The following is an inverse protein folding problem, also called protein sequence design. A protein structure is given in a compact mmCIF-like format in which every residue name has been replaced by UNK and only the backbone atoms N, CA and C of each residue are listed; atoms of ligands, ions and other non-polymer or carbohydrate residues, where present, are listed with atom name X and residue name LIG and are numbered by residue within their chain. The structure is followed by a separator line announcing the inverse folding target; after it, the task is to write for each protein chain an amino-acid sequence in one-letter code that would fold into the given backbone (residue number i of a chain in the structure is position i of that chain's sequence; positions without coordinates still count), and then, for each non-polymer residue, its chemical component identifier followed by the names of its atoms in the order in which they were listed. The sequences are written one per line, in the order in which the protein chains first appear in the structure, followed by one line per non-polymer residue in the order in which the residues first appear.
data_IF_703457796927
#
_entry.id   IF_703457796927
#
_cell.length_a   1.000
_cell.length_b   1.000
_cell.length_c   1.000
_cell.angle_alpha   90.00
_cell.angle_beta   90.00
_cell.angle_gamma   90.00
#
_symmetry.space_group_name_H-M   'P 1'
#
loop_
_entity.id
_entity.type
_entity.pdbx_description
1 polymer ?
#
# COMPACT_ATOMS: atom_id res chain seq x y z
N UNK A 1 14.19 -43.72 -1.77
CA UNK A 1 13.46 -42.37 -1.52
C UNK A 1 13.63 -41.49 -2.12
N UNK A 2 12.43 -39.91 -2.15
CA UNK A 2 11.35 -40.04 -2.08
C UNK A 2 11.26 -39.44 -0.40
N UNK A 3 11.09 -38.00 0.25
CA UNK A 3 9.90 -37.19 -0.77
C UNK A 3 10.16 -35.65 0.37
N UNK A 4 10.57 -35.21 -0.08
CA UNK A 4 10.50 -33.29 0.23
C UNK A 4 9.81 -32.70 1.90
N UNK A 5 10.83 -31.36 1.63
CA UNK A 5 10.25 -30.25 2.46
C UNK A 5 10.18 -28.99 1.59
N UNK A 6 8.71 -29.25 1.59
CA UNK A 6 8.33 -27.81 0.41
C UNK A 6 8.84 -26.37 1.10
N UNK A 7 9.17 -25.98 -0.11
CA UNK A 7 9.48 -24.60 0.01
C UNK A 7 8.32 -23.59 -0.46
N UNK A 8 7.39 -23.91 0.15
CA UNK A 8 6.39 -22.41 0.04
C UNK A 8 6.13 -20.92 0.53
N UNK A 9 7.02 -20.18 -0.31
CA UNK A 9 7.15 -18.66 -0.11
C UNK A 9 7.12 -17.82 -1.03
N UNK A 10 7.37 -18.35 -2.83
CA UNK A 10 7.53 -17.34 -4.05
C UNK A 10 6.60 -17.71 -5.27
N UNK A 11 5.33 -17.63 -4.49
CA UNK A 11 4.44 -17.84 -5.52
C UNK A 11 3.14 -16.77 -5.84
N UNK A 12 2.93 -15.87 -4.85
CA UNK A 12 2.09 -14.87 -4.88
C UNK A 12 2.66 -13.57 -5.83
N UNK A 13 3.93 -13.25 -6.28
CA UNK A 13 3.83 -12.04 -6.70
C UNK A 13 3.50 -12.13 -8.50
N UNK A 14 3.27 -13.32 -8.61
CA UNK A 14 4.25 -13.53 -10.37
C UNK A 14 3.03 -13.37 -11.29
N UNK A 15 0.85 -13.56 -10.35
CA UNK A 15 -0.05 -13.63 -10.93
C UNK A 15 -0.35 -11.65 -10.83
N UNK A 16 0.25 -11.53 -9.63
CA UNK A 16 -0.87 -9.53 -9.50
C UNK A 16 0.04 -8.98 -10.72
N UNK A 17 1.42 -9.07 -10.99
CA UNK A 17 2.12 -8.08 -11.96
C UNK A 17 1.59 -8.07 -13.75
N UNK A 18 1.06 -8.89 -13.84
CA UNK A 18 0.42 -9.13 -15.19
C UNK A 18 -0.84 -8.67 -15.38
N UNK A 19 -1.51 -7.83 -14.30
CA UNK A 19 -2.91 -7.54 -14.44
C UNK A 19 -2.99 -6.17 -14.55
N UNK A 20 -1.59 -5.36 -13.24
CA UNK A 20 -1.36 -4.27 -13.22
C UNK A 20 -1.08 -2.89 -14.68
N UNK A 21 -0.28 -4.29 -15.34
CA UNK A 21 0.08 -3.28 -16.94
C UNK A 21 -0.83 -3.39 -17.59
N UNK A 22 -1.77 -3.99 -17.92
CA UNK A 22 -3.20 -4.15 -18.39
C UNK A 22 -4.26 -2.88 -18.11
N UNK A 23 -3.95 -2.20 -17.27
CA UNK A 23 -4.65 -0.78 -16.19
C UNK A 23 -4.53 0.30 -17.01
N UNK A 24 -2.90 0.40 -16.95
CA UNK A 24 -2.40 1.45 -16.95
C UNK A 24 -2.27 1.92 -18.43
N UNK A 25 -2.90 1.30 -19.68
CA UNK A 25 -3.68 1.57 -20.75
C UNK A 25 -5.27 2.28 -20.62
N UNK A 26 -5.81 2.12 -19.54
CA UNK A 26 -7.07 2.62 -19.18
C UNK A 26 -7.06 3.76 -18.44
N UNK A 27 -5.71 4.31 -17.79
CA UNK A 27 -5.51 5.68 -17.24
C UNK A 27 -5.05 6.51 -17.93
N UNK A 28 -4.52 6.39 -19.79
CA UNK A 28 -3.58 7.33 -20.46
C UNK A 28 -2.15 7.43 -19.72
N UNK A 29 -1.67 6.68 -19.01
CA UNK A 29 -0.54 6.85 -18.53
C UNK A 29 0.56 6.38 -19.36
N UNK A 30 1.54 7.26 -19.18
CA UNK A 30 2.74 7.01 -21.30
C UNK A 30 3.82 6.20 -20.12
N UNK A 31 4.23 5.94 -19.02
CA UNK A 31 5.21 5.60 -18.64
C UNK A 31 5.12 4.89 -16.91
N UNK A 32 5.52 3.56 -16.51
CA UNK A 32 5.08 3.28 -15.48
C UNK A 32 6.17 2.72 -15.20
N UNK A 33 7.29 2.76 -13.50
CA UNK A 33 7.84 1.90 -13.21
C UNK A 33 7.49 1.21 -11.94
N UNK A 34 7.65 0.07 -11.65
CA UNK A 34 7.62 -0.75 -10.54
C UNK A 34 9.23 -0.71 -10.11
N UNK A 35 8.67 0.02 -8.63
CA UNK A 35 9.89 0.12 -7.45
C UNK A 35 10.19 -0.69 -6.33
N UNK A 36 10.70 -1.52 -5.66
CA UNK A 36 10.80 -2.13 -4.08
C UNK A 36 10.96 -0.95 -3.10
N UNK A 37 10.34 -0.34 -2.41
CA UNK A 37 10.79 0.41 -1.45
C UNK A 37 10.77 -0.10 -0.06
N UNK A 38 11.96 0.61 0.75
CA UNK A 38 11.78 0.28 2.30
C UNK A 38 10.85 1.65 3.06
N UNK A 39 9.83 1.15 3.65
CA UNK A 39 9.25 2.24 4.53
C UNK A 39 9.33 2.35 5.94
N UNK A 40 10.37 2.40 6.12
CA UNK A 40 10.66 3.06 7.40
C UNK A 40 9.36 4.00 7.96
N UNK A 41 9.05 3.55 9.21
CA UNK A 41 7.54 4.91 9.10
C UNK A 41 8.40 5.37 10.29
N UNK A 42 8.21 6.73 11.20
CA UNK A 42 8.43 7.41 12.67
C UNK A 42 7.54 6.64 13.92
N UNK A 43 6.86 7.36 14.77
CA UNK A 43 6.11 6.63 15.60
C UNK A 43 4.97 7.04 15.47
N UNK A 44 4.47 8.36 14.88
CA UNK A 44 3.64 8.82 14.21
C UNK A 44 2.59 7.93 13.01
N UNK A 45 3.70 7.19 12.01
CA UNK A 45 3.43 6.79 11.10
C UNK A 45 3.90 7.33 10.09
N UNK A 46 4.70 8.40 10.03
CA UNK A 46 4.76 8.81 8.71
C UNK A 46 6.06 8.47 8.35
N UNK A 47 5.93 8.73 7.07
CA UNK A 47 7.81 7.98 6.48
C UNK A 47 8.10 9.34 5.38
N UNK A 48 9.00 9.15 5.12
CA UNK A 48 10.21 9.75 3.62
C UNK A 48 10.61 8.93 3.41
N UNK A 49 10.25 8.76 2.21
CA UNK A 49 11.40 7.43 1.26
C UNK A 49 11.30 8.40 -0.07
N UNK A 50 13.03 8.34 -0.59
CA UNK A 50 13.44 8.15 -1.82
C UNK A 50 12.96 7.03 -2.52
N UNK A 51 12.37 8.19 -4.03
CA UNK A 51 12.28 7.18 -5.07
C UNK A 51 12.58 7.39 -6.43
N UNK A 52 12.98 7.11 -7.57
CA UNK A 52 13.34 7.60 -8.65
C UNK A 52 12.47 7.67 -9.72
N UNK A 53 11.62 8.95 -10.06
CA UNK A 53 10.87 9.33 -10.83
C UNK A 53 11.42 9.82 -12.17
N UNK A 54 11.22 9.21 -13.03
CA UNK A 54 11.56 9.30 -14.68
C UNK A 54 13.37 10.05 -14.87
N UNK A 55 14.16 9.03 -13.87
CA UNK A 55 15.49 9.08 -13.55
C UNK A 55 15.87 10.11 -12.71
N UNK A 56 15.20 10.71 -11.65
CA UNK A 56 15.55 11.55 -11.09
C UNK A 56 15.06 10.99 -9.59
N UNK A 57 15.85 11.13 -8.38
CA UNK A 57 15.55 11.33 -7.00
C UNK A 57 14.98 11.68 -6.47
N UNK A 58 13.53 11.35 -6.15
CA UNK A 58 12.68 12.92 -5.25
C UNK A 58 12.37 11.65 -4.09
N UNK A 59 11.71 12.81 -2.86
CA UNK A 59 11.47 12.48 -1.88
C UNK A 59 9.98 12.62 -1.63
N UNK A 60 9.44 11.33 -1.29
CA UNK A 60 7.84 11.08 -0.86
C UNK A 60 7.77 11.57 0.72
N UNK A 61 7.28 12.99 1.01
CA UNK A 61 6.52 13.04 2.08
C UNK A 61 5.39 12.17 2.42
N UNK A 62 5.07 10.97 3.34
CA UNK A 62 4.39 10.04 3.27
C UNK A 62 3.35 10.49 4.75
N UNK A 63 2.06 10.14 4.97
CA UNK A 63 1.27 10.34 6.21
C UNK A 63 0.65 9.14 6.20
N UNK A 64 0.00 8.37 7.28
CA UNK A 64 -0.93 7.65 7.16
C UNK A 64 -2.06 8.31 7.10
N UNK A 65 -3.37 7.29 6.32
CA UNK A 65 -4.43 7.58 5.69
C UNK A 65 -5.51 6.66 5.66
N UNK A 66 -6.24 6.99 6.23
CA UNK A 66 -7.43 6.30 6.20
C UNK A 66 -8.63 6.41 4.90
N UNK A 67 -9.07 5.55 4.41
CA UNK A 67 -10.37 5.47 3.27
C UNK A 67 -11.43 5.25 3.66
N UNK A 68 -11.19 5.06 5.29
CA UNK A 68 -12.91 4.48 5.55
C UNK A 68 -13.82 6.34 6.16
N UNK A 69 -14.95 5.52 5.30
CA UNK A 69 -15.97 6.88 5.70
C UNK A 69 -15.92 7.63 7.31
N UNK A 70 -16.31 8.57 7.25
CA UNK A 70 -17.01 9.37 8.69
C UNK A 70 -17.92 8.47 9.75
N UNK A 71 -17.45 8.24 10.79
CA UNK A 71 -18.57 7.37 11.45
C UNK A 71 -18.24 5.55 11.24
N UNK A 72 -17.34 5.59 10.65
CA UNK A 72 -16.88 3.67 10.44
C UNK A 72 -16.82 3.10 11.60
N UNK A 73 -17.42 2.21 11.76
CA UNK A 73 -17.45 1.14 13.39
C UNK A 73 -17.56 -0.03 12.58
N UNK A 74 -16.31 -0.87 13.47
CA UNK A 74 -15.96 -2.60 13.18
C UNK A 74 -16.58 -2.91 14.05
N UNK A 75 -17.84 -4.32 13.88
CA UNK A 75 -18.56 -4.71 14.66
C UNK A 75 -17.88 -6.65 14.41
N UNK A 76 -17.93 -7.01 15.92
CA UNK A 76 -17.79 -8.76 15.14
C UNK A 76 -18.61 -8.75 15.70
N UNK A 77 -19.49 -10.40 15.62
CA UNK A 77 -19.94 -11.23 15.83
C UNK A 77 -19.03 -12.19 16.27
N UNK A 78 -19.30 -13.15 17.94
CA UNK A 78 -18.35 -13.89 18.25
C UNK A 78 -19.44 -15.21 18.06
N UNK A 79 -20.72 -15.24 17.06
CA UNK A 79 -21.57 -16.33 17.15
C UNK A 79 -22.49 -16.29 17.79
N UNK A 80 -22.99 -15.42 18.42
CA UNK A 80 -24.16 -15.09 19.40
C UNK A 80 -25.47 -14.41 18.92
N UNK A 81 -24.83 -13.77 17.93
CA UNK A 81 -25.75 -12.99 17.32
C UNK A 81 -26.17 -11.72 17.48
N UNK A 82 -25.28 -11.41 18.71
CA UNK A 82 -24.81 -10.08 19.78
C UNK A 82 -23.40 -9.71 18.72
N UNK A 83 -23.98 -8.63 18.44
CA UNK A 83 -22.48 -7.60 17.82
C UNK A 83 -22.06 -6.37 18.82
N UNK A 84 -20.84 -6.77 19.14
CA UNK A 84 -20.19 -5.97 19.84
C UNK A 84 -18.70 -5.15 18.88
N UNK A 85 -18.90 -3.60 18.85
CA UNK A 85 -18.14 -2.89 18.36
C UNK A 85 -16.47 -3.15 19.08
N UNK A 86 -15.57 -3.05 18.13
CA UNK A 86 -13.88 -3.26 18.34
C UNK A 86 -13.40 -2.09 17.83
N UNK A 87 -12.28 -1.12 18.52
CA UNK A 87 -11.18 -0.58 17.09
C UNK A 87 -10.93 -1.23 16.27
N UNK A 88 -10.82 -0.22 14.93
CA UNK A 88 -10.45 -0.55 13.85
C UNK A 88 -8.89 -0.58 13.90
N UNK A 89 -8.34 -1.66 13.31
CA UNK A 89 -6.62 -1.71 13.07
C UNK A 89 -6.70 -0.02 12.57
N UNK A 90 -5.30 0.63 13.29
CA UNK A 90 -4.61 1.40 12.69
C UNK A 90 -4.63 1.60 10.71
N UNK A 91 -4.63 2.56 10.53
CA UNK A 91 -4.23 2.79 8.59
C UNK A 91 -3.02 2.30 8.19
N UNK A 92 -3.00 1.18 7.51
CA UNK A 92 -1.95 0.54 6.60
C UNK A 92 -1.62 1.20 5.72
N UNK A 93 -2.35 1.98 4.58
CA UNK A 93 -2.46 2.88 3.75
C UNK A 93 -1.51 4.48 3.90
N UNK A 94 -1.18 4.63 3.18
CA UNK A 94 -0.31 6.45 3.18
C UNK A 94 -0.55 6.93 1.84
N UNK A 95 -0.55 8.56 2.37
CA UNK A 95 -0.67 9.08 1.10
C UNK A 95 0.74 10.45 1.67
N UNK A 96 0.63 11.16 0.24
CA UNK A 96 1.40 12.37 0.35
C UNK A 96 1.94 13.06 -0.77
N UNK A 97 3.10 13.82 -0.96
CA UNK A 97 3.12 14.81 -1.91
C UNK A 97 4.74 14.35 -2.38
N UNK A 98 5.31 14.68 -3.05
CA UNK A 98 6.53 14.78 -3.89
C UNK A 98 7.09 16.06 -3.20
N UNK A 99 8.09 16.19 -2.07
CA UNK A 99 9.17 17.47 -1.30
C UNK A 99 9.48 18.02 -2.62
N UNK A 100 8.91 19.45 -2.76
CA UNK A 100 9.38 20.65 -3.52
C UNK A 100 8.32 20.59 -4.79
N UNK A 101 7.58 19.64 -4.91
CA UNK A 101 6.66 20.17 -6.25
C UNK A 101 4.98 20.07 -5.98
N UNK A 102 4.79 21.21 -5.88
CA UNK A 102 3.44 21.79 -5.10
C UNK A 102 2.88 20.91 -6.13
N UNK A 103 1.11 20.28 -5.71
CA UNK A 103 0.11 19.78 -6.73
C UNK A 103 0.41 18.68 -6.62
N UNK A 104 1.39 17.98 -6.42
CA UNK A 104 1.84 16.45 -6.23
C UNK A 104 0.76 16.03 -5.67
N UNK A 105 0.90 14.59 -5.98
CA UNK A 105 -0.14 13.35 -4.95
C UNK A 105 0.51 12.31 -5.26
N UNK A 106 0.99 11.62 -4.05
CA UNK A 106 1.37 10.08 -4.21
C UNK A 106 0.73 9.39 -2.85
N UNK A 107 0.51 8.10 -3.35
CA UNK A 107 -0.88 7.50 -3.26
C UNK A 107 -0.07 5.92 -2.74
#
# INVERSE_FOLDING_TARGET
MRIFGVLLSVFVCLSAMADELSQSMALGVSRVSLQQLDVSRDGEGRAMVSVALDGREVVLDLEPYSARAEGFRLVLDLGGGVLKEVPAPAPRTVRGVVVGEPGSVAA
#
